data_IF_239929467835
#
_entry.id   IF_239929467835
#
_cell.length_a   1.000
_cell.length_b   1.000
_cell.length_c   1.000
_cell.angle_alpha   90.00
_cell.angle_beta   90.00
_cell.angle_gamma   90.00
#
_symmetry.space_group_name_H-M   'P 1'
#
loop_
_entity.id
_entity.type
_entity.pdbx_description
1 polymer ?
#
# COMPACT_ATOMS: atom_id res chain seq x y z
N UNK A 1 27.90 -40.37 73.89
CA UNK A 1 27.61 -38.58 73.56
C UNK A 1 26.10 -38.44 73.35
N UNK A 2 25.35 -38.33 74.31
CA UNK A 2 23.78 -38.49 74.79
C UNK A 2 23.37 -36.68 74.46
N UNK A 3 23.49 -36.98 72.83
CA UNK A 3 22.34 -35.22 72.30
C UNK A 3 21.19 -35.31 72.83
N UNK A 4 20.72 -34.12 73.58
CA UNK A 4 18.98 -34.03 73.99
C UNK A 4 18.17 -33.15 73.23
N UNK A 5 17.29 -34.03 72.74
CA UNK A 5 16.47 -33.75 71.73
C UNK A 5 15.94 -32.14 71.79
N UNK A 6 15.76 -31.27 72.68
CA UNK A 6 15.93 -29.70 72.81
C UNK A 6 16.99 -29.00 72.36
N UNK A 7 18.40 -29.41 72.08
CA UNK A 7 19.41 -29.05 71.36
C UNK A 7 19.17 -29.07 69.59
N UNK A 8 18.31 -30.23 69.57
CA UNK A 8 18.03 -30.21 67.80
C UNK A 8 16.94 -29.29 67.44
N UNK A 9 16.13 -28.90 68.25
CA UNK A 9 15.21 -28.32 67.97
C UNK A 9 14.66 -26.57 67.21
N UNK A 10 16.29 -25.63 67.28
CA UNK A 10 16.16 -24.45 67.46
C UNK A 10 17.12 -24.52 66.21
N UNK A 11 18.06 -25.59 65.97
CA UNK A 11 18.51 -24.95 64.21
C UNK A 11 17.59 -25.96 63.84
N UNK A 12 16.50 -26.57 63.88
CA UNK A 12 15.77 -27.29 62.96
C UNK A 12 14.84 -26.13 62.58
N UNK A 13 14.23 -25.27 63.23
CA UNK A 13 13.30 -24.01 63.35
C UNK A 13 14.07 -23.11 62.52
N UNK A 14 15.13 -22.83 62.61
CA UNK A 14 15.69 -21.49 62.28
C UNK A 14 15.80 -22.37 60.65
N UNK A 15 16.58 -23.29 60.24
CA UNK A 15 16.38 -24.23 58.91
C UNK A 15 15.13 -24.06 58.05
N UNK A 16 13.83 -23.92 58.76
CA UNK A 16 12.80 -23.67 58.21
C UNK A 16 12.31 -22.59 57.91
N UNK A 17 12.56 -21.49 58.51
CA UNK A 17 11.95 -19.95 58.57
C UNK A 17 13.70 -19.67 57.47
N UNK A 18 14.53 -19.98 57.04
CA UNK A 18 15.61 -19.44 56.17
C UNK A 18 14.99 -20.27 54.95
N UNK A 19 14.46 -21.63 54.87
CA UNK A 19 13.93 -22.37 53.99
C UNK A 19 12.94 -21.91 53.31
N UNK A 20 11.76 -21.56 54.40
CA UNK A 20 10.51 -20.83 53.83
C UNK A 20 10.91 -19.16 53.15
N UNK A 21 11.37 -18.33 53.50
CA UNK A 21 12.14 -16.95 52.93
C UNK A 21 12.84 -17.12 51.72
N UNK A 22 13.75 -17.63 51.83
CA UNK A 22 14.22 -18.33 50.15
C UNK A 22 13.26 -18.58 48.82
N UNK A 23 11.86 -19.23 49.78
CA UNK A 23 11.37 -20.18 48.30
C UNK A 23 10.06 -18.60 48.36
N UNK A 24 9.94 -17.75 49.22
CA UNK A 24 8.87 -16.57 48.62
C UNK A 24 9.83 -15.74 48.08
N UNK A 25 11.20 -15.58 48.47
CA UNK A 25 11.93 -14.55 47.72
C UNK A 25 11.67 -15.08 46.43
N UNK A 26 12.37 -15.96 45.78
CA UNK A 26 12.21 -16.66 44.35
C UNK A 26 10.91 -16.31 44.00
N UNK A 27 9.52 -16.89 44.87
CA UNK A 27 8.18 -16.63 43.99
C UNK A 27 8.42 -15.62 43.56
N UNK A 28 9.01 -14.77 44.49
CA UNK A 28 8.57 -12.70 44.75
C UNK A 28 9.26 -12.47 43.11
N UNK A 29 10.37 -12.87 43.09
CA UNK A 29 11.58 -12.35 42.05
C UNK A 29 10.60 -13.09 40.37
N UNK A 30 10.28 -14.73 40.46
CA UNK A 30 9.51 -14.65 39.06
C UNK A 30 8.09 -13.68 38.86
N UNK A 31 7.53 -13.65 40.06
CA UNK A 31 6.44 -12.37 39.65
C UNK A 31 7.05 -11.48 38.87
N UNK A 32 7.74 -11.01 39.91
CA UNK A 32 8.42 -9.49 39.39
C UNK A 32 8.75 -9.57 38.26
N UNK A 33 9.47 -10.64 37.55
CA UNK A 33 10.09 -10.76 36.22
C UNK A 33 9.07 -11.33 35.41
N UNK A 34 8.03 -11.50 36.12
CA UNK A 34 6.98 -11.93 34.56
C UNK A 34 6.46 -10.39 34.44
N UNK A 35 6.03 -9.73 35.46
CA UNK A 35 5.56 -8.56 35.63
C UNK A 35 6.13 -7.56 34.34
N UNK A 36 7.12 -7.46 34.26
CA UNK A 36 8.51 -6.84 33.57
C UNK A 36 8.50 -7.49 32.29
N UNK A 37 8.11 -8.64 32.23
CA UNK A 37 8.06 -9.25 30.76
C UNK A 37 6.86 -8.84 29.94
N UNK A 38 5.56 -8.96 31.38
CA UNK A 38 4.26 -8.32 30.43
C UNK A 38 4.33 -7.34 30.00
N UNK A 39 4.76 -6.04 30.83
CA UNK A 39 4.86 -4.51 30.52
C UNK A 39 5.95 -4.77 29.23
N UNK A 40 6.73 -5.09 28.85
CA UNK A 40 7.93 -5.09 27.99
C UNK A 40 6.85 -5.59 26.72
N UNK A 41 6.20 -7.01 26.96
CA UNK A 41 5.61 -7.44 25.38
C UNK A 41 4.14 -6.48 25.14
N UNK A 42 4.02 -5.73 26.24
CA UNK A 42 2.68 -4.77 26.05
C UNK A 42 3.21 -3.29 25.29
N UNK A 43 4.49 -3.08 25.93
CA UNK A 43 4.84 -1.81 24.82
C UNK A 43 4.74 -2.21 23.59
N UNK A 44 5.65 -3.64 23.40
CA UNK A 44 6.59 -3.87 21.87
C UNK A 44 4.88 -4.10 21.26
N UNK A 45 3.96 -4.49 21.92
CA UNK A 45 2.57 -4.69 21.09
C UNK A 45 2.35 -3.41 20.35
N UNK A 46 2.06 -2.47 21.53
CA UNK A 46 2.02 -1.14 21.29
C UNK A 46 2.39 0.14 20.22
N UNK A 47 4.00 -0.46 20.19
CA UNK A 47 4.86 -0.02 19.31
C UNK A 47 4.04 -0.63 17.64
N UNK A 48 4.36 -1.89 17.53
CA UNK A 48 3.74 -2.42 16.30
C UNK A 48 2.25 -2.76 15.99
N UNK A 49 1.61 -1.92 17.05
CA UNK A 49 0.25 -1.53 16.62
C UNK A 49 0.34 -0.18 15.89
N UNK A 50 0.77 0.66 16.76
CA UNK A 50 1.05 2.15 15.99
C UNK A 50 1.73 2.21 14.68
N UNK A 51 2.81 1.68 14.64
CA UNK A 51 3.48 1.35 13.21
C UNK A 51 3.10 1.00 12.00
N UNK A 52 2.08 -0.56 12.34
CA UNK A 52 1.22 -0.56 11.44
C UNK A 52 -0.51 0.69 11.17
N UNK A 53 -0.76 1.49 11.99
CA UNK A 53 -1.52 2.19 12.26
C UNK A 53 -0.68 3.43 11.07
N UNK A 54 0.05 3.48 10.96
CA UNK A 54 0.91 4.56 10.26
C UNK A 54 0.85 3.92 8.90
N UNK A 55 1.56 3.07 8.52
CA UNK A 55 1.83 2.38 7.16
C UNK A 55 0.25 2.26 6.26
N UNK A 56 -0.80 1.81 7.19
CA UNK A 56 -2.16 1.85 6.76
C UNK A 56 -2.36 2.79 6.19
N UNK A 57 -2.02 4.30 7.19
CA UNK A 57 -2.55 5.86 6.63
C UNK A 57 -1.98 5.81 5.11
N UNK A 58 -0.39 5.60 5.39
CA UNK A 58 0.35 6.16 4.65
C UNK A 58 -0.04 5.32 3.18
N UNK A 59 -0.21 4.20 3.25
CA UNK A 59 -0.82 3.41 2.04
C UNK A 59 -2.37 4.02 1.42
N UNK A 60 -3.50 4.52 2.68
CA UNK A 60 -4.69 5.03 1.87
C UNK A 60 -4.47 6.19 1.81
N UNK A 61 -3.37 7.07 1.93
CA UNK A 61 -3.05 8.28 1.38
C UNK A 61 -2.51 8.73 -0.24
N UNK A 62 -1.74 7.24 -0.35
CA UNK A 62 -0.78 6.74 -1.46
C UNK A 62 -2.06 6.74 -2.67
N UNK A 63 -3.02 5.59 -2.31
CA UNK A 63 -4.18 5.29 -3.10
C UNK A 63 -4.93 6.15 -3.83
N UNK A 64 -5.70 6.97 -2.51
CA UNK A 64 -6.37 8.29 -2.89
C UNK A 64 -5.92 8.78 -3.52
N UNK A 65 -4.57 9.44 -3.71
CA UNK A 65 -3.77 10.12 -4.85
C UNK A 65 -3.54 9.74 -6.07
N UNK A 66 -3.20 8.34 -6.25
CA UNK A 66 -3.17 7.78 -7.76
C UNK A 66 -4.69 7.47 -8.17
N UNK A 67 -5.25 7.21 -7.22
CA UNK A 67 -7.18 7.36 -7.56
C UNK A 67 -7.69 8.41 -8.31
N UNK A 68 -7.55 9.80 -7.40
CA UNK A 68 -7.66 10.73 -7.72
C UNK A 68 -7.35 11.01 -9.41
N UNK A 69 -5.54 11.03 -9.65
CA UNK A 69 -5.54 11.35 -10.79
C UNK A 69 -5.55 10.30 -11.69
N UNK A 70 -6.25 9.01 -11.67
CA UNK A 70 -6.53 8.49 -12.71
C UNK A 70 -7.86 8.78 -12.85
N UNK A 71 -8.99 9.36 -11.96
CA UNK A 71 -10.31 9.82 -12.45
C UNK A 71 -10.14 11.11 -13.27
N UNK A 72 -9.44 12.08 -13.08
CA UNK A 72 -8.69 13.09 -13.63
C UNK A 72 -8.23 13.26 -14.82
N UNK A 73 -7.33 12.43 -15.30
CA UNK A 73 -6.92 11.50 -16.36
C UNK A 73 -8.06 11.46 -17.68
N UNK A 74 -9.31 10.38 -16.86
CA UNK A 74 -10.09 9.77 -17.83
C UNK A 74 -11.20 10.88 -17.86
N UNK A 75 -11.43 11.98 -17.15
CA UNK A 75 -12.47 13.00 -17.29
C UNK A 75 -12.09 13.77 -18.52
N UNK A 76 -10.74 14.08 -18.15
CA UNK A 76 -10.16 14.53 -19.39
C UNK A 76 -9.92 13.96 -21.19
N UNK A 77 -10.31 12.88 -20.90
CA UNK A 77 -9.88 11.55 -22.37
C UNK A 77 -11.42 11.60 -22.36
N UNK A 78 -12.45 11.65 -21.42
CA UNK A 78 -14.03 11.68 -22.03
C UNK A 78 -14.16 13.49 -22.09
N UNK A 79 -13.76 14.28 -21.64
CA UNK A 79 -14.29 15.46 -22.64
C UNK A 79 -13.25 15.69 -24.19
N UNK A 80 -12.29 15.46 -23.84
CA UNK A 80 -11.52 14.96 -25.54
C UNK A 80 -12.58 14.58 -26.51
N UNK A 81 -12.90 13.28 -25.87
CA UNK A 81 -13.89 12.36 -26.97
C UNK A 81 -15.12 13.29 -26.98
N UNK A 82 -15.61 13.56 -26.16
CA UNK A 82 -17.12 14.09 -26.73
C UNK A 82 -16.29 15.60 -27.29
N UNK A 83 -15.74 16.48 -27.03
CA UNK A 83 -15.05 17.34 -28.19
C UNK A 83 -15.08 16.84 -29.80
N UNK A 84 -14.35 15.77 -29.90
CA UNK A 84 -13.91 15.17 -31.30
C UNK A 84 -15.31 15.11 -31.55
N UNK A 85 -16.39 14.08 -30.87
CA UNK A 85 -17.58 13.28 -30.99
C UNK A 85 -18.74 14.32 -31.73
N UNK A 86 -18.14 15.64 -31.48
CA UNK A 86 -18.94 16.75 -31.33
C UNK A 86 -19.11 17.91 -32.37
N UNK A 87 -17.65 17.41 -33.17
CA UNK A 87 -17.00 17.89 -34.01
C UNK A 87 -16.16 19.98 -33.45
N UNK A 88 -16.59 20.52 -32.04
CA UNK A 88 -15.88 20.98 -31.18
C UNK A 88 -14.02 21.12 -31.44
N UNK A 89 -13.87 19.86 -31.52
CA UNK A 89 -11.81 19.48 -31.21
C UNK A 89 -12.09 18.38 -32.84
N UNK A 90 -10.52 18.37 -33.04
CA UNK A 90 -10.34 17.41 -34.30
C UNK A 90 -9.02 16.69 -34.12
N UNK A 91 -9.39 15.00 -34.02
CA UNK A 91 -7.51 14.31 -33.61
C UNK A 91 -6.81 14.79 -34.67
N UNK A 92 -5.86 14.77 -34.38
CA UNK A 92 -4.46 15.16 -36.10
C UNK A 92 -3.79 13.39 -35.88
N UNK A 93 -3.83 13.60 -37.44
CA UNK A 93 -2.78 11.91 -37.41
C UNK A 93 -1.83 11.90 -38.30
N UNK A 94 -0.45 11.71 -37.72
CA UNK A 94 0.68 11.91 -38.84
C UNK A 94 0.55 10.62 -39.60
N UNK A 95 -0.41 11.09 -41.20
CA UNK A 95 -0.36 10.06 -42.34
C UNK A 95 -0.18 10.42 -43.60
N UNK A 96 0.54 9.43 -44.06
CA UNK A 96 1.14 9.42 -45.89
C UNK A 96 0.01 9.09 -46.40
N UNK A 97 -0.53 9.34 -47.08
CA UNK A 97 -1.59 9.36 -48.19
C UNK A 97 -0.42 8.78 -49.51
N UNK A 98 -0.88 7.64 -50.00
CA UNK A 98 -0.52 7.18 -51.63
C UNK A 98 -1.00 8.46 -52.59
N UNK A 99 -0.10 9.15 -53.81
CA UNK A 99 -0.64 9.35 -54.75
C UNK A 99 -1.22 8.81 -55.59
N UNK A 100 -2.67 9.10 -55.86
CA UNK A 100 -3.80 8.74 -57.00
C UNK A 100 -2.98 8.63 -58.36
N UNK A 101 -2.81 7.62 -58.89
CA UNK A 101 -2.61 7.55 -60.19
C UNK A 101 -3.76 8.41 -61.08
N UNK A 102 -3.07 9.24 -61.93
CA UNK A 102 -4.30 10.09 -62.55
C UNK A 102 -4.56 9.42 -63.98
N UNK A 103 -6.19 9.38 -64.01
CA UNK A 103 -6.94 9.30 -64.88
C UNK A 103 -7.59 9.89 -65.04
N UNK A 104 -8.27 10.41 -66.07
CA UNK A 104 -9.37 11.58 -67.11
C UNK A 104 -10.07 12.17 -65.64
N UNK A 105 -10.16 13.58 -65.28
CA UNK A 105 -10.08 14.17 -63.97
C UNK A 105 -11.76 14.15 -63.85
N UNK A 106 -12.75 13.74 -63.46
CA UNK A 106 -13.81 13.86 -62.72
C UNK A 106 -13.79 14.64 -61.42
N UNK A 107 -14.18 16.19 -61.33
CA UNK A 107 -14.35 16.40 -59.35
C UNK A 107 -15.41 15.85 -59.16
N UNK A 108 -14.90 15.14 -57.96
CA UNK A 108 -15.74 14.08 -57.16
C UNK A 108 -15.76 15.08 -55.73
N UNK A 109 -16.95 15.71 -55.38
CA UNK A 109 -16.92 15.79 -53.99
C UNK A 109 -16.76 14.47 -52.97
N UNK A 110 -15.56 14.51 -52.85
CA UNK A 110 -14.42 13.70 -51.82
C UNK A 110 -15.39 14.24 -50.45
N UNK A 111 -15.64 13.18 -49.46
CA UNK A 111 -15.89 13.37 -47.95
C UNK A 111 -14.66 13.93 -47.52
N UNK A 112 -14.44 15.12 -47.01
CA UNK A 112 -13.81 15.70 -46.37
C UNK A 112 -12.29 14.16 -45.19
N UNK A 113 -11.28 14.12 -45.44
CA UNK A 113 -10.68 13.48 -45.08
C UNK A 113 -10.76 13.21 -43.14
N UNK A 114 -10.84 11.83 -42.69
CA UNK A 114 -11.19 11.83 -41.25
C UNK A 114 -10.59 10.40 -41.17
N UNK A 115 -10.58 10.37 -39.88
CA UNK A 115 -10.70 9.27 -39.16
C UNK A 115 -12.22 8.31 -39.15
N UNK A 116 -12.06 7.00 -39.41
CA UNK A 116 -13.41 5.91 -38.72
C UNK A 116 -13.33 6.52 -38.04
N UNK A 117 -14.82 6.13 -37.36
CA UNK A 117 -15.24 5.97 -35.81
C UNK A 117 -14.60 4.92 -35.13
N UNK A 118 -14.35 4.08 -35.74
CA UNK A 118 -13.64 2.95 -34.59
C UNK A 118 -12.03 3.29 -34.48
N UNK A 119 -11.29 4.27 -35.35
CA UNK A 119 -10.37 4.32 -35.40
C UNK A 119 -9.62 5.40 -33.81
N UNK A 120 -10.95 6.17 -33.82
CA UNK A 120 -10.90 7.69 -33.21
C UNK A 120 -11.37 6.63 -32.05
N UNK A 121 -12.22 5.78 -31.47
CA UNK A 121 -12.58 4.95 -30.40
C UNK A 121 -11.33 4.16 -29.66
N UNK A 122 -10.29 3.38 -30.92
CA UNK A 122 -9.58 2.67 -30.78
C UNK A 122 -7.78 3.59 -30.01
N UNK A 123 -7.99 5.34 -30.34
CA UNK A 123 -7.35 5.97 -30.00
C UNK A 123 -7.37 6.22 -28.66
N UNK A 124 -8.98 6.66 -27.90
CA UNK A 124 -9.05 6.75 -26.73
C UNK A 124 -8.89 5.48 -26.06
N UNK A 125 -9.36 4.56 -26.29
CA UNK A 125 -9.18 3.52 -25.42
C UNK A 125 -7.20 2.97 -25.20
N UNK A 126 -6.54 3.08 -26.19
CA UNK A 126 -5.13 2.92 -25.90
C UNK A 126 -4.82 4.00 -25.27
N UNK A 127 -5.26 5.78 -25.11
CA UNK A 127 -4.44 6.45 -24.20
C UNK A 127 -5.11 6.19 -23.19
N UNK A 128 -6.09 5.56 -22.67
CA UNK A 128 -6.96 5.49 -21.37
C UNK A 128 -5.99 4.36 -20.50
N UNK A 129 -5.78 3.43 -21.35
CA UNK A 129 -5.40 2.31 -20.92
C UNK A 129 -3.64 2.44 -20.61
N UNK A 130 -2.87 3.54 -21.35
CA UNK A 130 -1.44 3.73 -20.95
C UNK A 130 -1.60 4.69 -19.88
N UNK A 131 -2.57 5.48 -19.33
CA UNK A 131 -2.44 6.29 -18.79
C UNK A 131 -2.99 5.47 -17.47
N UNK A 132 -3.36 4.57 -17.08
CA UNK A 132 -3.98 3.59 -16.22
C UNK A 132 -2.84 2.71 -15.71
N UNK A 133 -1.97 1.87 -17.02
CA UNK A 133 -0.98 1.49 -16.68
C UNK A 133 -0.03 2.32 -16.05
N UNK A 134 0.22 3.26 -16.20
CA UNK A 134 1.60 4.53 -16.30
C UNK A 134 0.89 4.76 -14.22
N UNK A 135 -0.27 4.88 -14.30
CA UNK A 135 -0.73 5.05 -12.86
C UNK A 135 -0.67 3.91 -11.83
N UNK A 136 -1.00 2.55 -12.38
CA UNK A 136 -0.67 1.28 -11.78
C UNK A 136 1.32 1.30 -11.29
N UNK A 137 1.79 1.20 -12.42
CA UNK A 137 3.33 1.30 -12.02
C UNK A 137 4.23 2.29 -11.40
N UNK A 138 3.34 3.31 -11.17
CA UNK A 138 3.95 4.12 -10.29
C UNK A 138 3.75 4.07 -9.20
N UNK A 139 2.21 3.86 -9.32
CA UNK A 139 1.29 3.43 -7.63
C UNK A 139 2.41 2.45 -6.76
N UNK A 140 3.07 1.32 -7.63
CA UNK A 140 3.49 0.07 -7.17
C UNK A 140 5.05 0.36 -6.51
N UNK A 141 5.29 1.56 -7.42
CA UNK A 141 7.11 1.86 -7.39
C UNK A 141 6.76 2.31 -6.04
N UNK A 142 6.21 3.48 -5.82
CA UNK A 142 6.39 4.46 -4.67
C UNK A 142 5.46 3.20 -3.58
N UNK A 143 4.90 2.24 -3.63
CA UNK A 143 4.66 1.78 -2.60
C UNK A 143 5.28 0.88 -1.81
N UNK A 144 6.52 0.08 -2.89
CA UNK A 144 7.56 -0.39 -2.28
C UNK A 144 8.75 0.78 -2.19
N UNK A 145 8.93 1.98 -2.16
CA UNK A 145 9.97 2.85 -1.63
C UNK A 145 9.70 2.81 -0.63
N UNK A 146 7.83 3.23 -0.09
CA UNK A 146 7.61 3.73 1.02
C UNK A 146 7.24 3.04 2.29
N UNK A 147 7.21 1.63 1.47
CA UNK A 147 6.33 0.80 2.24
C UNK A 147 7.09 -0.42 3.06
N UNK A 148 8.13 -0.94 1.75
CA UNK A 148 8.64 -2.48 1.84
C UNK A 148 10.00 -2.20 2.02
N UNK A 149 10.80 -0.85 1.24
CA UNK A 149 12.28 -0.59 1.79
C UNK A 149 12.36 0.22 2.77
N UNK A 150 11.95 0.79 3.74
CA UNK A 150 11.78 1.29 4.88
C UNK A 150 11.47 0.24 6.15
#
# INVERSE_FOLDING_TARGET
MKISLKSLIVPVVMLLLTATAYIYHGKYQDELARAESAESNLVLANLTIADMQKRQRDVAELDARYTKELADANATIESLRADVSAGRKRLQVAATCAKSTTGASSMGDGESPRLTADAELNYYRLRSGIDRITAQVNYLQEYIRTQCLK
#
